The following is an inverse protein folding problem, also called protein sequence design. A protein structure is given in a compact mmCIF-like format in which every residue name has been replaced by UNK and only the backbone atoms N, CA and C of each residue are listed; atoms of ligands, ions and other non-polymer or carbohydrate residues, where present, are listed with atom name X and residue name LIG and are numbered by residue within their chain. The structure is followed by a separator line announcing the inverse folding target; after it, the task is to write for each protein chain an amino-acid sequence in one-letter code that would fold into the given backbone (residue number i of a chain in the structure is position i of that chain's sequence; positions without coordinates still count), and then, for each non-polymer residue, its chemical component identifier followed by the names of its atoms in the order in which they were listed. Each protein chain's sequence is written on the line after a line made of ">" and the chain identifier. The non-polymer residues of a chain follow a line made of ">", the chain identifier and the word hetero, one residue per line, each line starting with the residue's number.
data_IF_279533839078
#
_entry.id   IF_279533839078
#
_cell.length_a   1.000
_cell.length_b   1.000
_cell.length_c   1.000
_cell.angle_alpha   90.00
_cell.angle_beta   90.00
_cell.angle_gamma   90.00
#
_symmetry.space_group_name_H-M   'P 1'
#
loop_
_entity.id
_entity.type
_entity.pdbx_description
1 polymer ?
#
# COMPACT_ATOMS: atom_id res chain seq x y z
N UNK A 1 12.16 4.51 -8.51
CA UNK A 1 11.51 4.11 -7.28
C UNK A 1 10.84 5.36 -6.62
N UNK A 2 9.82 5.31 -5.53
CA UNK A 2 9.31 6.28 -4.70
C UNK A 2 10.57 7.19 -4.23
N UNK A 3 11.25 8.59 -4.80
CA UNK A 3 11.93 9.06 -4.25
C UNK A 3 11.79 10.22 -3.79
N UNK A 4 11.33 10.47 -3.66
CA UNK A 4 10.21 12.33 -3.28
C UNK A 4 10.80 12.16 -2.22
N UNK A 5 11.06 13.48 -1.70
CA UNK A 5 11.13 13.78 -0.23
C UNK A 5 9.96 14.37 0.54
N UNK A 6 8.90 14.38 -0.61
CA UNK A 6 7.27 14.98 -0.30
C UNK A 6 6.77 13.65 0.25
N UNK A 7 7.49 12.52 -0.21
CA UNK A 7 6.43 11.23 0.09
C UNK A 7 7.51 10.46 1.44
N UNK A 8 8.56 10.91 1.99
CA UNK A 8 9.67 10.27 3.55
C UNK A 8 9.08 10.54 3.95
N UNK A 9 8.33 8.99 4.80
CA UNK A 9 7.74 8.27 6.12
C UNK A 9 6.19 7.91 5.92
N UNK A 10 5.85 8.53 4.47
CA UNK A 10 4.56 8.13 3.89
C UNK A 10 4.03 6.86 3.73
N UNK A 11 3.13 6.20 4.48
CA UNK A 11 2.59 4.62 4.41
C UNK A 11 2.73 4.37 2.88
N UNK A 12 2.63 3.02 2.50
CA UNK A 12 2.59 2.36 1.05
C UNK A 12 1.81 1.62 1.16
N UNK A 13 0.71 1.25 0.52
CA UNK A 13 -0.36 0.63 0.50
C UNK A 13 -0.03 -0.19 -1.57
N UNK A 14 -0.49 -1.18 -1.82
CA UNK A 14 0.04 -1.76 -3.13
C UNK A 14 -1.11 -2.96 -3.36
N UNK A 15 -1.92 -2.09 -3.65
CA UNK A 15 -3.33 -3.41 -4.30
C UNK A 15 -2.49 -4.12 -5.52
N UNK A 16 -2.88 -5.71 -4.79
CA UNK A 16 -2.80 -6.41 -6.29
C UNK A 16 -3.78 -6.95 -7.05
N UNK A 17 -4.28 -5.92 -7.70
CA UNK A 17 -5.83 -6.10 -8.24
C UNK A 17 -5.57 -7.41 -9.62
N UNK A 18 -7.05 -7.62 -9.88
CA UNK A 18 -7.48 -8.60 -10.90
C UNK A 18 -7.05 -10.04 -10.53
N UNK A 19 -7.22 -10.47 -8.94
CA UNK A 19 -7.40 -11.76 -8.56
C UNK A 19 -8.55 -12.60 -8.74
N UNK A 20 -9.54 -12.28 -9.48
CA UNK A 20 -10.12 -12.54 -11.02
C UNK A 20 -10.08 -13.28 -11.59
N UNK A 21 -8.40 -12.91 -12.11
CA UNK A 21 -8.21 -13.32 -13.91
C UNK A 21 -7.06 -14.68 -13.54
N UNK A 22 -7.98 -15.65 -14.47
CA UNK A 22 -6.63 -17.18 -14.46
C UNK A 22 -5.54 -16.55 -14.57
N UNK A 23 -4.94 -17.23 -13.99
CA UNK A 23 -3.34 -17.11 -13.89
C UNK A 23 -2.78 -16.07 -13.47
N UNK A 24 -3.74 -15.11 -12.23
CA UNK A 24 -2.76 -14.08 -11.85
C UNK A 24 -1.61 -14.04 -11.31
N UNK A 25 -0.67 -13.20 -10.87
CA UNK A 25 0.39 -13.56 -9.66
C UNK A 25 -0.39 -13.73 -8.58
N UNK A 26 0.08 -14.75 -7.84
CA UNK A 26 -0.05 -14.23 -6.37
C UNK A 26 0.68 -13.17 -5.41
N UNK A 27 0.16 -13.14 -4.42
CA UNK A 27 1.11 -11.90 -3.63
C UNK A 27 2.45 -12.51 -3.06
N UNK A 28 2.82 -13.56 -2.77
CA UNK A 28 4.29 -14.01 -2.98
C UNK A 28 5.08 -13.94 -4.13
N UNK A 29 4.15 -14.53 -5.40
CA UNK A 29 4.75 -14.01 -6.73
C UNK A 29 5.26 -12.31 -6.94
N UNK A 30 4.50 -11.17 -6.62
CA UNK A 30 4.15 -10.12 -7.05
C UNK A 30 5.31 -9.59 -5.64
N UNK A 31 5.70 -10.14 -4.20
CA UNK A 31 6.64 -9.74 -3.50
C UNK A 31 8.14 -9.84 -3.91
N UNK A 32 8.20 -11.35 -4.29
CA UNK A 32 9.55 -11.56 -5.35
C UNK A 32 9.60 -10.94 -6.45
N UNK A 33 8.81 -10.70 -7.26
CA UNK A 33 8.59 -9.44 -8.37
C UNK A 33 9.58 -8.02 -8.49
N UNK A 34 9.22 -7.41 -7.10
CA UNK A 34 9.33 -6.27 -6.38
C UNK A 34 10.21 -6.40 -5.48
N UNK A 35 11.35 -7.42 -5.50
CA UNK A 35 12.39 -7.97 -4.33
C UNK A 35 13.11 -6.32 -4.53
N UNK A 36 13.92 -6.22 -5.66
CA UNK A 36 14.89 -5.50 -5.80
C UNK A 36 14.37 -3.81 -5.69
N UNK A 37 13.04 -4.06 -5.42
CA UNK A 37 12.40 -2.52 -4.96
C UNK A 37 12.30 -2.31 -3.35
N UNK A 38 12.37 -3.37 -2.87
CA UNK A 38 12.13 -3.11 -1.41
C UNK A 38 13.43 -2.18 -1.11
N UNK A 39 14.45 -1.73 -1.01
CA UNK A 39 15.87 -1.23 -0.80
C UNK A 39 15.51 0.12 -0.86
N UNK A 40 14.06 0.84 -2.34
CA UNK A 40 14.47 2.20 -2.85
C UNK A 40 13.28 2.48 -2.54
N UNK A 41 12.34 1.83 -1.74
CA UNK A 41 11.23 2.13 -1.12
C UNK A 41 11.23 2.89 0.46
N UNK A 42 12.49 2.78 1.30
CA UNK A 42 13.08 3.45 2.38
C UNK A 42 12.05 3.18 3.26
N UNK A 43 12.17 3.82 4.53
CA UNK A 43 11.81 3.20 5.96
C UNK A 43 10.23 3.95 5.96
N UNK A 44 9.52 3.02 5.29
CA UNK A 44 7.86 3.15 6.13
C UNK A 44 7.38 1.88 5.99
N UNK A 45 5.99 2.10 6.71
CA UNK A 45 5.32 1.34 6.19
C UNK A 45 4.63 0.74 5.39
N UNK A 46 4.43 -0.33 4.84
CA UNK A 46 4.26 -1.44 3.35
C UNK A 46 3.23 -2.68 3.33
N UNK A 47 2.44 -2.81 2.68
CA UNK A 47 1.41 -3.37 2.56
C UNK A 47 1.11 -3.98 0.93
N UNK A 48 0.95 -5.03 0.92
CA UNK A 48 0.33 -5.53 -0.17
C UNK A 48 -0.76 -6.30 0.00
N UNK A 49 -1.61 -5.75 -0.83
CA UNK A 49 -3.04 -6.37 -0.27
C UNK A 49 -3.65 -7.17 -2.14
N UNK A 50 -3.92 -8.40 -1.58
CA UNK A 50 -4.11 -8.92 -2.82
C UNK A 50 -6.35 -8.25 -2.73
N UNK A 51 -6.74 -7.91 -3.93
CA UNK A 51 -7.96 -7.58 -4.32
C UNK A 51 -8.40 -7.93 -6.16
N UNK A 52 -9.92 -7.68 -5.87
CA UNK A 52 -10.53 -7.85 -7.23
C UNK A 52 -11.52 -6.38 -7.40
N UNK A 53 -11.42 -5.44 -8.18
CA UNK A 53 -11.84 -4.30 -8.20
C UNK A 53 -13.53 -4.71 -8.75
N UNK A 54 -13.99 -5.84 -9.34
CA UNK A 54 -14.92 -5.98 -9.94
C UNK A 54 -15.68 -6.13 -8.73
N UNK A 55 -15.52 -7.05 -7.49
CA UNK A 55 -16.84 -7.89 -6.33
C UNK A 55 -16.34 -6.58 -5.44
N UNK A 56 -15.04 -5.80 -4.94
CA UNK A 56 -14.49 -5.12 -4.15
C UNK A 56 -13.76 -6.19 -3.44
N UNK A 57 -13.52 -7.07 -3.23
CA UNK A 57 -12.92 -8.19 -2.27
C UNK A 57 -11.55 -7.37 -2.32
N UNK A 58 -11.19 -7.35 -1.01
CA UNK A 58 -9.18 -7.06 -0.17
C UNK A 58 -9.33 -5.38 -0.78
N UNK A 59 -10.01 -4.42 -0.90
CA UNK A 59 -9.79 -3.36 -1.05
C UNK A 59 -10.33 -2.38 0.07
N UNK A 60 -11.77 -3.26 1.12
CA UNK A 60 -11.62 -2.48 2.50
C UNK A 60 -10.81 -2.92 3.36
N UNK A 61 -10.34 -3.63 3.42
CA UNK A 61 -9.15 -4.43 4.11
C UNK A 61 -7.59 -3.58 3.90
N UNK A 62 -7.77 -3.22 2.55
CA UNK A 62 -6.32 -2.36 2.38
C UNK A 62 -6.29 -1.13 2.76
N UNK A 63 -7.61 -0.52 2.27
CA UNK A 63 -8.20 0.98 3.21
C UNK A 63 -8.23 1.40 4.48
N UNK A 64 -8.65 0.57 5.30
CA UNK A 64 -8.71 -0.06 6.55
C UNK A 64 -6.86 -0.04 7.14
N UNK A 65 -6.00 -0.61 6.81
CA UNK A 65 -4.45 -0.51 6.89
C UNK A 65 -4.01 0.49 6.78
N UNK A 66 -4.18 1.61 5.67
CA UNK A 66 -4.26 2.65 5.24
C UNK A 66 -4.54 3.36 6.30
N UNK A 67 -5.81 3.71 6.43
CA UNK A 67 -6.23 4.32 7.79
C UNK A 67 -5.35 4.50 9.10
N UNK A 68 -5.41 3.26 9.51
CA UNK A 68 -4.88 2.78 11.12
C UNK A 68 -2.68 3.37 10.60
N UNK A 69 -2.43 3.15 9.20
CA UNK A 69 -0.96 3.63 8.86
C UNK A 69 -0.91 5.33 9.21
N UNK A 70 -1.87 6.12 8.58
CA UNK A 70 -2.01 7.37 8.56
C UNK A 70 -2.25 7.83 9.74
N UNK A 71 -2.90 7.36 11.04
CA UNK A 71 -3.30 7.77 12.30
C UNK A 71 -1.87 7.30 13.05
N UNK A 72 -1.07 6.48 12.70
CA UNK A 72 -0.47 5.95 14.01
C UNK A 72 1.18 6.70 13.32
N UNK A 73 1.16 7.51 12.42
CA UNK A 73 2.12 8.02 11.55
C UNK A 73 2.26 9.80 12.62
N UNK A 74 3.41 9.42 13.47
CA UNK A 74 3.88 10.36 14.31
C UNK A 74 4.50 11.67 13.46
N UNK A 75 5.27 11.26 12.57
CA UNK A 75 5.99 12.13 12.01
C UNK A 75 5.04 13.14 11.11
N UNK A 76 3.99 12.43 10.29
CA UNK A 76 3.10 13.28 9.04
C UNK A 76 1.85 12.63 10.30
N UNK A 77 1.10 13.79 11.10
CA UNK A 77 -0.11 13.58 11.72
C UNK A 77 -0.70 14.04 10.73
N UNK A 78 -2.23 13.61 10.53
CA UNK A 78 -3.25 14.15 10.19
C UNK A 78 -3.77 15.61 10.88
N UNK A 79 -3.58 16.64 9.64
CA UNK A 79 -4.53 18.07 10.27
C UNK A 79 -5.65 17.89 9.83
N UNK A 80 -6.50 18.73 11.00
CA UNK A 80 -7.73 19.16 10.55
C UNK A 80 -8.32 19.67 9.60
N UNK A 81 -7.72 20.71 8.57
CA UNK A 81 -7.94 21.08 7.69
C UNK A 81 -8.34 19.82 6.48
N UNK A 82 -7.49 18.80 6.68
CA UNK A 82 -7.08 18.05 5.65
C UNK A 82 -8.78 16.94 5.83
N UNK A 83 -9.30 16.79 6.76
CA UNK A 83 -10.38 15.78 7.49
C UNK A 83 -11.66 16.59 6.81
N UNK A 84 -12.03 17.75 6.50
CA UNK A 84 -12.72 18.51 6.03
C UNK A 84 -13.01 18.87 4.92
#
# INVERSE_FOLDING_TARGET
>A
MISSEALEGVPLLVLANKQDVPNCLSVPDIKTTFSDCAPKIGKRDCLVQPCTALTGDGVNEGIEWMVKCVVRNIHRPPRQKDIT
#
